data_IF_259270266727
#
_entry.id   IF_259270266727
#
_cell.length_a   1.000
_cell.length_b   1.000
_cell.length_c   1.000
_cell.angle_alpha   90.00
_cell.angle_beta   90.00
_cell.angle_gamma   90.00
#
_symmetry.space_group_name_H-M   'P 1'
#
loop_
_entity.id
_entity.type
_entity.pdbx_description
1 polymer ?
#
# COMPACT_ATOMS: atom_id res chain seq x y z
N UNK A 1 7.01 -18.05 -6.60
CA UNK A 1 7.98 -18.22 -7.54
C UNK A 1 9.02 -18.79 -6.68
N UNK A 2 9.95 -20.16 -6.86
CA UNK A 2 11.03 -20.96 -6.49
C UNK A 2 10.29 -20.65 -5.03
N UNK A 3 9.23 -21.26 -4.39
CA UNK A 3 9.08 -20.81 -3.07
C UNK A 3 8.66 -19.58 -1.93
N UNK A 4 9.37 -18.61 -2.88
CA UNK A 4 8.66 -17.68 -1.94
C UNK A 4 7.61 -17.02 -2.01
N UNK A 5 6.82 -17.52 -2.40
CA UNK A 5 5.43 -17.92 -2.34
C UNK A 5 5.06 -18.19 -0.77
N UNK A 6 5.25 -19.55 -0.68
CA UNK A 6 5.41 -20.09 0.35
C UNK A 6 5.87 -20.16 1.77
N UNK A 7 6.92 -19.06 1.99
CA UNK A 7 7.45 -18.88 2.96
C UNK A 7 7.03 -17.62 2.99
N UNK A 8 6.22 -17.09 2.31
CA UNK A 8 5.52 -15.24 2.77
C UNK A 8 4.70 -16.00 3.26
N UNK A 9 3.60 -16.58 3.22
CA UNK A 9 2.39 -16.48 3.22
C UNK A 9 2.59 -17.80 4.68
N UNK A 10 3.81 -18.68 5.24
CA UNK A 10 3.83 -19.18 6.12
C UNK A 10 4.40 -17.88 7.20
N UNK A 11 5.05 -17.07 6.84
CA UNK A 11 5.40 -15.79 7.76
C UNK A 11 4.51 -15.23 8.59
N UNK A 12 3.75 -14.91 7.32
CA UNK A 12 2.36 -14.03 7.92
C UNK A 12 1.56 -14.88 8.55
N UNK A 13 1.31 -16.66 8.54
CA UNK A 13 0.91 -17.43 9.10
C UNK A 13 1.18 -17.47 10.37
N UNK A 14 2.60 -16.69 10.85
CA UNK A 14 3.16 -16.89 11.98
C UNK A 14 2.75 -15.94 13.16
N UNK A 15 2.17 -14.96 12.77
CA UNK A 15 1.09 -13.96 13.43
C UNK A 15 2.59 -12.81 13.74
N UNK A 16 3.80 -12.72 13.18
CA UNK A 16 4.68 -11.65 13.24
C UNK A 16 4.38 -10.59 11.92
N UNK A 17 4.53 -9.80 12.37
CA UNK A 17 4.13 -8.29 11.59
C UNK A 17 4.79 -8.27 10.35
N UNK A 18 4.50 -8.32 9.37
CA UNK A 18 4.96 -7.73 7.94
C UNK A 18 4.22 -6.67 7.20
N UNK A 19 4.97 -6.04 6.40
CA UNK A 19 5.43 -4.63 6.02
C UNK A 19 5.53 -4.84 4.35
N UNK A 20 4.63 -4.58 2.93
CA UNK A 20 4.44 -4.75 2.20
C UNK A 20 4.64 -3.42 1.75
N UNK A 21 5.37 -3.08 1.03
CA UNK A 21 6.43 -1.50 0.07
C UNK A 21 5.81 -1.77 -1.37
N UNK A 22 5.03 -0.36 -1.81
CA UNK A 22 4.75 -0.10 -2.93
C UNK A 22 4.84 -1.55 -3.73
N UNK A 23 5.18 -2.32 -4.78
CA UNK A 23 4.93 -3.45 -5.19
C UNK A 23 4.76 -4.93 -4.47
N UNK A 24 5.62 -4.91 -3.12
CA UNK A 24 5.14 -5.84 -2.22
C UNK A 24 3.76 -5.90 -1.44
N UNK A 25 3.35 -4.30 -1.06
CA UNK A 25 2.23 -4.39 -0.80
C UNK A 25 0.65 -4.62 -2.03
N UNK A 26 1.00 -4.59 -3.17
CA UNK A 26 0.58 -4.90 -4.33
C UNK A 26 0.12 -6.18 -4.21
N UNK A 27 0.99 -7.05 -4.00
CA UNK A 27 1.19 -8.80 -4.17
C UNK A 27 0.72 -9.22 -2.41
N UNK A 28 -0.15 -8.36 -1.87
CA UNK A 28 -0.73 -8.80 -0.99
C UNK A 28 -1.95 -9.61 -1.44
N UNK A 29 -2.72 -8.83 -2.14
CA UNK A 29 -3.62 -9.14 -2.64
C UNK A 29 -4.16 -10.20 -3.41
N UNK A 30 -5.23 -10.59 -3.68
CA UNK A 30 -5.97 -11.59 -4.49
C UNK A 30 -5.67 -12.04 -5.62
N UNK A 31 -5.01 -10.63 -6.63
CA UNK A 31 -5.39 -10.65 -8.01
C UNK A 31 -4.62 -9.38 -7.87
N UNK A 32 -4.05 -9.36 -9.52
CA UNK A 32 -3.07 -7.72 -10.14
C UNK A 32 -3.71 -7.77 -11.79
N UNK A 33 -4.45 -6.90 -11.92
CA UNK A 33 -4.49 -6.44 -13.76
C UNK A 33 -2.69 -6.28 -14.46
N UNK A 34 -1.92 -5.75 -13.54
CA UNK A 34 -0.67 -5.36 -14.48
C UNK A 34 0.63 -6.98 -15.01
N UNK A 35 0.49 -6.18 -16.46
CA UNK A 35 0.55 -7.58 -17.59
C UNK A 35 0.05 -8.43 -17.66
N UNK A 36 -1.66 -8.52 -17.66
CA UNK A 36 -2.72 -9.63 -17.88
C UNK A 36 -2.93 -9.26 -16.04
N UNK A 37 -3.75 -10.41 -16.09
CA UNK A 37 -4.38 -10.98 -14.90
C UNK A 37 -3.21 -12.31 -14.21
N UNK A 38 -3.35 -12.13 -13.14
CA UNK A 38 -2.20 -12.47 -12.26
C UNK A 38 -3.03 -12.62 -10.74
N UNK A 39 -2.32 -13.77 -10.24
CA UNK A 39 -2.60 -14.46 -8.86
C UNK A 39 -1.88 -13.75 -7.89
N UNK A 40 -1.94 -12.64 -6.71
CA UNK A 40 -1.59 -12.45 -5.63
C UNK A 40 -1.14 -13.06 -4.59
N UNK A 41 -0.87 -13.10 -3.16
CA UNK A 41 -0.47 -13.81 -2.23
C UNK A 41 -2.01 -14.30 -1.68
N UNK A 42 -3.08 -13.48 -1.71
CA UNK A 42 -4.38 -13.41 -1.42
C UNK A 42 -4.33 -13.38 0.23
N UNK A 43 -3.35 -12.52 0.87
CA UNK A 43 -3.53 -12.55 2.19
C UNK A 43 -4.37 -10.97 2.59
N UNK A 44 -4.76 -10.31 1.68
CA UNK A 44 -5.64 -9.19 2.01
C UNK A 44 -6.96 -9.32 0.87
N UNK A 45 -7.86 -9.85 1.29
CA UNK A 45 -9.20 -9.76 0.40
C UNK A 45 -9.44 -8.33 -0.89
N UNK A 46 -8.69 -8.34 -1.94
CA UNK A 46 -8.89 -7.22 -2.83
C UNK A 46 -8.17 -7.83 -3.85
N UNK A 47 -7.80 -6.40 -4.95
CA UNK A 47 -6.79 -6.75 -6.05
C UNK A 47 -6.23 -5.41 -6.65
N UNK A 48 -5.88 -5.58 -7.58
CA UNK A 48 -4.61 -4.35 -7.69
C UNK A 48 -5.23 -4.23 -9.26
N UNK A 49 -5.61 -2.93 -9.44
CA UNK A 49 -6.16 -2.45 -10.39
C UNK A 49 -5.54 -0.86 -11.47
N UNK A 50 -5.16 -0.56 -12.55
CA UNK A 50 -4.33 0.13 -12.91
C UNK A 50 -5.34 1.45 -12.87
N UNK A 51 -4.82 2.90 -12.81
CA UNK A 51 -5.45 3.74 -12.51
C UNK A 51 -6.54 4.30 -13.65
N UNK A 52 -8.01 4.44 -13.17
CA UNK A 52 -8.87 5.17 -14.35
C UNK A 52 -8.81 5.79 -14.48
N UNK A 53 -8.37 6.46 -16.07
CA UNK A 53 -8.23 7.59 -16.35
C UNK A 53 -9.59 8.29 -16.46
N UNK A 54 -10.58 7.56 -16.88
CA UNK A 54 -11.68 8.07 -17.32
C UNK A 54 -12.86 8.58 -15.86
N UNK A 55 -12.29 8.29 -14.72
CA UNK A 55 -12.42 9.17 -13.65
C UNK A 55 -11.89 10.21 -12.56
N UNK A 56 -10.91 10.46 -13.50
CA UNK A 56 -10.13 11.74 -12.83
C UNK A 56 -10.55 12.69 -12.96
N UNK A 57 -10.61 13.72 -12.14
CA UNK A 57 -11.02 15.35 -12.07
C UNK A 57 -10.87 15.80 -13.03
N UNK A 58 -9.39 15.45 -13.64
CA UNK A 58 -8.53 16.37 -14.50
C UNK A 58 -7.84 15.58 -14.54
N UNK A 59 -7.18 16.10 -15.73
CA UNK A 59 -5.97 15.55 -16.58
C UNK A 59 -5.13 15.15 -16.22
N UNK A 60 -4.15 14.20 -15.92
CA UNK A 60 -3.42 14.02 -14.47
C UNK A 60 -2.48 12.89 -15.83
N UNK A 61 -1.10 12.75 -15.60
CA UNK A 61 -0.19 11.66 -16.04
C UNK A 61 -0.16 10.71 -15.10
N UNK A 62 0.14 9.35 -15.85
CA UNK A 62 0.35 7.99 -15.14
C UNK A 62 1.90 7.39 -16.06
N UNK A 63 2.74 6.70 -14.85
CA UNK A 63 2.61 7.20 -13.36
C UNK A 63 2.10 8.16 -12.42
N UNK A 64 1.66 7.43 -11.14
CA UNK A 64 1.59 8.60 -10.31
C UNK A 64 2.72 8.26 -9.50
N UNK A 65 3.51 10.62 -9.81
CA UNK A 65 5.09 9.99 -9.38
C UNK A 65 5.39 11.30 -8.49
N UNK A 66 6.11 11.55 -8.02
CA UNK A 66 5.84 12.44 -6.52
C UNK A 66 5.61 12.30 -5.41
N UNK A 67 5.49 13.81 -4.73
CA UNK A 67 5.13 13.40 -3.15
C UNK A 67 3.78 13.92 -3.46
N UNK A 68 3.05 12.96 -2.59
CA UNK A 68 1.49 13.61 -2.41
C UNK A 68 1.39 13.26 -0.84
N UNK A 69 -0.22 13.72 -0.63
CA UNK A 69 -0.49 13.40 0.66
C UNK A 69 -1.18 12.00 0.90
N UNK A 70 -0.80 11.17 2.27
CA UNK A 70 -1.74 10.21 2.64
C UNK A 70 -2.48 10.72 4.06
N UNK A 71 -4.02 10.31 3.61
CA UNK A 71 -5.02 10.56 4.43
C UNK A 71 -4.92 9.01 5.32
N UNK A 72 -5.01 9.21 6.54
CA UNK A 72 -4.32 8.22 7.60
C UNK A 72 -5.71 8.51 8.46
N UNK A 73 -6.23 6.77 9.32
CA UNK A 73 -6.51 6.62 9.90
C UNK A 73 -5.54 6.83 11.61
N UNK A 74 -6.09 6.78 12.76
CA UNK A 74 -5.52 7.16 13.72
C UNK A 74 -4.61 5.57 13.73
N UNK A 75 -3.56 5.37 13.78
CA UNK A 75 -2.71 4.36 13.69
C UNK A 75 -0.99 4.26 14.44
N UNK A 76 -0.63 2.88 14.96
CA UNK A 76 0.32 3.18 15.69
C UNK A 76 1.95 3.07 14.41
N UNK A 77 1.06 2.77 13.18
CA UNK A 77 2.22 2.75 11.90
C UNK A 77 2.68 4.21 11.80
N UNK A 78 1.72 5.19 11.82
CA UNK A 78 1.73 7.23 11.50
C UNK A 78 2.21 7.48 13.21
N UNK A 79 2.07 6.95 13.99
CA UNK A 79 2.90 8.02 15.34
C UNK A 79 3.93 8.70 14.59
N UNK A 80 4.11 10.44 15.16
CA UNK A 80 4.97 10.97 14.76
C UNK A 80 5.56 11.57 13.53
N UNK A 81 4.51 10.80 12.51
CA UNK A 81 4.49 11.85 11.00
C UNK A 81 4.15 13.42 11.18
N UNK A 82 4.73 14.12 10.39
CA UNK A 82 4.16 15.58 10.22
C UNK A 82 2.89 15.53 9.91
N UNK A 83 2.06 16.55 10.66
CA UNK A 83 0.37 16.97 10.55
C UNK A 83 -0.04 16.80 9.16
N UNK A 84 0.89 17.39 7.94
CA UNK A 84 0.62 16.42 6.71
C UNK A 84 1.26 15.55 6.11
N UNK A 85 0.88 14.12 6.14
CA UNK A 85 1.65 13.30 6.08
C UNK A 85 2.05 13.11 4.39
N UNK A 86 3.07 13.99 3.80
CA UNK A 86 3.66 13.67 2.74
C UNK A 86 4.73 12.21 2.64
N UNK A 87 4.45 11.97 1.33
CA UNK A 87 5.15 10.72 0.90
C UNK A 87 5.81 10.49 -0.44
N UNK A 88 6.75 9.78 -1.18
CA UNK A 88 6.65 9.63 -2.19
C UNK A 88 6.04 8.92 -3.13
N UNK A 89 5.23 9.04 -3.89
CA UNK A 89 5.00 7.69 -5.26
C UNK A 89 5.81 7.88 -6.09
N UNK A 90 5.47 6.37 -6.82
CA UNK A 90 5.72 5.90 -7.85
C UNK A 90 4.95 4.77 -8.45
N UNK A 91 3.93 4.78 -8.89
CA UNK A 91 2.59 3.67 -9.21
C UNK A 91 1.99 3.64 -10.09
N UNK A 92 1.56 2.95 -11.14
CA UNK A 92 0.58 2.82 -11.76
C UNK A 92 -0.79 2.32 -11.61
N UNK A 93 -0.57 1.86 -10.71
CA UNK A 93 -1.07 0.48 -10.29
C UNK A 93 -2.00 0.81 -8.92
N UNK A 94 -3.45 0.34 -7.98
CA UNK A 94 -3.56 0.84 -6.84
C UNK A 94 -4.25 -0.19 -6.68
N UNK A 95 -4.22 -0.51 -5.28
CA UNK A 95 -5.28 -1.25 -4.25
C UNK A 95 -6.67 -0.83 -4.61
N UNK A 96 -7.45 -2.39 -5.18
CA UNK A 96 -8.92 -2.22 -4.09
C UNK A 96 -9.72 -3.07 -3.04
N UNK A 97 -9.60 -2.58 -1.72
CA UNK A 97 -9.77 -3.65 -1.00
C UNK A 97 -11.54 -3.93 -0.66
N UNK A 98 -11.72 -5.24 -0.85
CA UNK A 98 -13.13 -5.96 -0.79
C UNK A 98 -13.89 -5.33 0.97
N UNK A 99 -12.84 -5.32 1.71
CA UNK A 99 -13.19 -4.64 3.17
C UNK A 99 -12.38 -3.48 3.44
N UNK A 100 -13.69 -2.58 3.60
CA UNK A 100 -12.89 -1.39 3.99
C UNK A 100 -12.12 -0.94 5.13
N UNK A 101 -12.32 -1.53 5.88
CA UNK A 101 -11.90 -1.88 7.39
C UNK A 101 -10.09 -2.13 7.22
N UNK A 102 -9.68 -3.07 6.39
CA UNK A 102 -8.21 -2.90 5.57
C UNK A 102 -7.66 -2.06 5.44
N UNK A 103 -8.44 -0.77 5.40
CA UNK A 103 -7.81 0.51 4.50
C UNK A 103 -7.63 1.28 5.88
N UNK A 104 -6.28 1.73 5.82
CA UNK A 104 -5.61 2.47 7.10
C UNK A 104 -5.11 4.22 6.55
N UNK A 105 -5.07 4.11 5.39
CA UNK A 105 -4.74 5.47 4.79
C UNK A 105 -4.94 5.14 3.44
N UNK A 106 -5.39 6.44 2.93
CA UNK A 106 -5.88 6.91 1.28
C UNK A 106 -5.26 8.03 0.66
N UNK A 107 -5.18 8.21 -0.65
CA UNK A 107 -4.77 9.24 -1.39
C UNK A 107 -5.70 9.81 -2.84
N UNK A 108 -5.37 10.59 -3.12
CA UNK A 108 -5.62 11.44 -4.10
C UNK A 108 -5.03 12.28 -5.33
N UNK A 109 -5.36 11.07 -6.10
CA UNK A 109 -4.59 11.13 -7.31
C UNK A 109 -5.75 11.10 -8.81
N UNK A 110 -6.02 12.45 -9.20
CA UNK A 110 -7.66 12.35 -10.08
C UNK A 110 -8.95 11.42 -9.19
N UNK A 111 -8.69 11.03 -8.56
CA UNK A 111 -9.76 10.17 -7.17
C UNK A 111 -8.67 9.68 -5.87
N UNK A 112 -9.64 9.42 -5.39
CA UNK A 112 -9.22 8.91 -4.14
C UNK A 112 -9.17 7.34 -4.15
N UNK A 113 -7.41 6.86 -3.94
CA UNK A 113 -7.49 5.43 -3.98
C UNK A 113 -6.63 4.87 -2.53
N UNK A 114 -6.54 3.60 -2.33
CA UNK A 114 -6.44 2.95 -1.06
C UNK A 114 -4.54 3.36 -1.35
N UNK A 115 -4.08 3.63 -0.32
CA UNK A 115 -2.53 3.54 -0.21
C UNK A 115 -2.13 3.17 0.76
N UNK A 116 -2.56 2.90 1.93
CA UNK A 116 -2.31 2.00 2.69
C UNK A 116 -2.90 0.79 3.53
N UNK A 117 -2.42 -0.03 3.74
CA UNK A 117 -3.68 -1.16 4.49
C UNK A 117 -3.71 -2.30 5.54
N UNK A 118 -4.25 -3.14 6.56
CA UNK A 118 -3.94 -3.56 7.26
C UNK A 118 -4.95 -4.99 7.25
N UNK A 119 -4.72 -5.98 7.55
CA UNK A 119 -5.19 -6.94 7.91
C UNK A 119 -4.65 -8.35 8.77
N UNK A 120 -5.03 -8.13 10.36
CA UNK A 120 -4.87 -8.61 11.28
C UNK A 120 -2.44 -8.38 11.65
N UNK A 121 -1.84 -8.94 10.85
CA UNK A 121 -0.04 -9.07 11.27
C UNK A 121 -0.10 -8.20 9.53
N UNK A 122 -0.27 -8.31 8.90
CA UNK A 122 0.14 -7.64 7.47
C UNK A 122 -0.66 -6.55 7.43
N UNK A 123 0.95 -5.89 7.07
CA UNK A 123 0.62 -4.36 6.73
C UNK A 123 1.25 -3.88 5.34
N UNK A 124 0.35 -3.34 4.96
CA UNK A 124 1.06 -2.65 3.66
C UNK A 124 0.94 -1.03 2.96
N UNK A 125 1.97 -0.62 2.39
CA UNK A 125 2.34 0.61 2.36
C UNK A 125 2.59 0.81 0.56
N UNK A 126 1.78 1.71 -0.06
CA UNK A 126 1.82 2.04 -2.01
C UNK A 126 3.18 2.99 -1.83
N UNK A 127 3.49 4.12 -1.04
CA UNK A 127 4.53 4.49 -1.16
C UNK A 127 5.66 4.11 -0.94
N UNK A 128 7.06 4.81 -1.09
CA UNK A 128 7.96 4.51 -0.66
C UNK A 128 8.45 5.20 0.56
N UNK A 129 8.58 4.54 1.57
CA UNK A 129 8.99 5.11 3.00
C UNK A 129 10.75 5.31 3.09
N UNK A 130 11.14 4.56 2.23
CA UNK A 130 12.62 4.75 2.34
C UNK A 130 13.31 6.24 1.66
N UNK A 131 12.31 6.49 0.70
CA UNK A 131 11.93 7.71 -0.45
C UNK A 131 11.63 8.77 0.04
N UNK A 132 11.12 8.90 1.40
CA UNK A 132 9.93 9.68 2.29
C UNK A 132 10.53 10.78 3.12
N UNK A 133 11.78 10.56 3.18
CA UNK A 133 12.79 11.00 4.27
C UNK A 133 11.91 11.34 5.65
N UNK A 134 11.87 12.39 6.67
CA UNK A 134 11.63 12.14 7.37
C UNK A 134 10.08 11.21 7.80
N UNK A 135 9.45 11.75 6.81
CA UNK A 135 7.46 10.71 7.41
C UNK A 135 7.89 8.99 6.97
N UNK A 136 9.00 8.79 5.95
CA UNK A 136 9.30 7.83 5.84
C UNK A 136 9.98 6.69 6.66
N UNK A 137 10.71 7.57 7.76
CA UNK A 137 11.56 7.34 8.71
C UNK A 137 10.61 6.81 10.09
N UNK A 138 9.45 7.86 9.97
CA UNK A 138 8.92 7.54 10.94
C UNK A 138 8.16 6.04 11.05
N UNK A 139 7.88 5.64 10.02
CA UNK A 139 6.97 4.49 9.27
C UNK A 139 7.56 3.56 9.55
N UNK A 140 8.79 3.41 9.36
CA UNK A 140 10.06 2.01 9.57
C UNK A 140 10.35 2.08 10.65
N UNK A 141 10.38 3.18 11.68
CA UNK A 141 10.81 2.97 12.86
C UNK A 141 9.56 2.36 13.57
N UNK A 142 8.47 2.94 13.59
CA UNK A 142 7.13 2.17 14.05
C UNK A 142 6.26 1.10 13.79
N UNK A 143 7.20 0.83 12.46
CA UNK A 143 6.79 -0.81 12.04
C UNK A 143 7.85 -1.60 13.01
N UNK A 144 8.70 -1.53 13.11
CA UNK A 144 10.24 -1.94 13.87
C UNK A 144 9.67 -2.17 15.13
N UNK A 145 8.67 -1.20 15.94
CA UNK A 145 8.30 -1.21 17.17
C UNK A 145 6.86 -1.20 17.34
N UNK A 146 6.48 -2.11 16.43
CA UNK A 146 5.03 -2.74 16.85
C UNK A 146 5.09 -4.82 17.09
#
# INVERSE_FOLDING_TARGET
VNGMDEAVKEYAGSGKYMLGICLGMQLLFDSSEEFGSNEGLGLIPGKVVAFDRSKFSHELKVPHMGWNRMFTKEHPLFEGMDQEHYLYFVHSFHARCDNANNIIGETEYGYRFTSSVQRDNVLGIQPHPEKSHKNGLAILKNFINL
#
